data_IF_291674723942
#
_entry.id   IF_291674723942
#
_cell.length_a   1.000
_cell.length_b   1.000
_cell.length_c   1.000
_cell.angle_alpha   90.00
_cell.angle_beta   90.00
_cell.angle_gamma   90.00
#
_symmetry.space_group_name_H-M   'P 1'
#
loop_
_entity.id
_entity.type
_entity.pdbx_description
1 polymer ?
#
# COMPACT_ATOMS: atom_id res chain seq x y z
N UNK A 1 -9.20 22.88 17.26
CA UNK A 1 -9.74 23.20 15.97
C UNK A 1 -8.21 23.13 15.05
N UNK A 2 -7.68 21.61 14.36
CA UNK A 2 -7.03 21.96 13.51
C UNK A 2 -7.23 21.96 12.19
N UNK A 3 -6.58 23.64 11.46
CA UNK A 3 -7.53 23.97 10.02
C UNK A 3 -6.41 23.21 9.40
N UNK A 4 -6.69 21.91 9.08
CA UNK A 4 -5.86 21.31 7.79
C UNK A 4 -5.80 22.47 6.44
N UNK A 5 -4.79 22.77 5.76
CA UNK A 5 -4.79 23.64 4.50
C UNK A 5 -5.89 23.08 3.31
N UNK A 6 -6.07 23.73 2.86
CA UNK A 6 -6.99 23.32 1.60
C UNK A 6 -6.30 22.34 0.84
N UNK A 7 -6.63 21.11 0.81
CA UNK A 7 -5.52 20.27 -0.54
C UNK A 7 -4.84 18.87 0.93
N UNK A 8 -4.99 19.14 1.94
CA UNK A 8 -4.92 18.02 3.09
C UNK A 8 -5.57 16.90 2.49
N UNK A 9 -6.79 16.85 2.77
CA UNK A 9 -7.54 15.48 2.09
C UNK A 9 -7.16 15.05 1.30
N UNK A 10 -6.39 15.19 0.42
CA UNK A 10 -6.16 14.14 -1.09
C UNK A 10 -5.00 14.30 -0.93
N UNK A 11 -3.60 14.80 -0.14
CA UNK A 11 -2.42 13.80 0.35
C UNK A 11 -3.17 12.47 1.58
N UNK A 12 -4.11 13.23 2.57
CA UNK A 12 -4.34 12.18 3.48
C UNK A 12 -4.86 10.94 2.70
N UNK A 13 -5.68 11.05 1.36
CA UNK A 13 -6.08 10.00 1.03
C UNK A 13 -5.03 8.69 0.32
N UNK A 14 -4.19 9.75 -0.21
CA UNK A 14 -2.90 9.21 -1.11
C UNK A 14 -2.35 8.30 -0.27
N UNK A 15 -2.07 8.78 1.41
CA UNK A 15 -1.02 8.19 2.48
C UNK A 15 -2.29 6.58 3.00
N UNK A 16 -3.43 7.10 2.99
CA UNK A 16 -4.29 5.76 3.37
C UNK A 16 -4.14 4.48 2.40
N UNK A 17 -4.58 5.17 0.90
CA UNK A 17 -4.37 4.01 -0.32
C UNK A 17 -3.54 3.39 -0.42
N UNK A 18 -1.87 3.82 -0.10
CA UNK A 18 -0.98 3.28 -0.11
C UNK A 18 -0.15 2.43 1.08
N UNK A 19 -0.97 2.89 2.54
CA UNK A 19 -1.15 1.93 3.61
C UNK A 19 -1.67 0.95 3.35
N UNK A 20 -3.04 0.88 2.33
CA UNK A 20 -3.89 -0.15 2.12
C UNK A 20 -3.12 -0.87 1.82
N UNK A 21 -2.65 -0.47 0.90
CA UNK A 21 -2.09 -1.35 -0.48
C UNK A 21 -0.85 -1.97 0.10
N UNK A 22 -0.16 -1.52 0.85
CA UNK A 22 0.73 -2.01 1.50
C UNK A 22 0.65 -3.59 2.60
N UNK A 23 -0.47 -2.82 3.53
CA UNK A 23 -1.13 -3.97 4.88
C UNK A 23 -1.61 -4.99 3.88
N UNK A 24 -2.60 -5.11 2.66
CA UNK A 24 -3.46 -5.75 2.08
C UNK A 24 -2.28 -6.58 1.40
N UNK A 25 -0.78 -6.14 0.74
CA UNK A 25 -0.33 -6.68 0.01
C UNK A 25 0.82 -7.59 1.28
N UNK A 26 1.01 -7.16 1.92
CA UNK A 26 1.49 -8.23 2.94
C UNK A 26 0.61 -9.37 3.70
N UNK A 27 -0.80 -8.83 3.94
CA UNK A 27 -1.43 -10.09 4.62
C UNK A 27 -1.77 -11.41 3.77
N UNK A 28 -1.94 -10.92 2.74
CA UNK A 28 -1.69 -11.55 1.50
C UNK A 28 -1.14 -12.49 1.57
N UNK A 29 0.65 -11.94 1.12
CA UNK A 29 1.61 -12.68 0.91
C UNK A 29 2.04 -13.65 2.33
N UNK A 30 1.19 -13.00 3.60
CA UNK A 30 1.91 -14.00 5.48
C UNK A 30 0.96 -14.85 5.01
N UNK A 31 -0.02 -15.06 4.78
CA UNK A 31 -1.57 -15.70 4.45
C UNK A 31 -0.68 -17.09 3.48
N UNK A 32 -0.30 -16.64 2.31
CA UNK A 32 0.60 -17.37 1.80
C UNK A 32 1.75 -17.99 2.08
N UNK A 33 2.48 -17.47 2.36
CA UNK A 33 3.48 -18.18 3.85
C UNK A 33 3.08 -19.51 4.42
N UNK A 34 2.42 -18.75 5.36
CA UNK A 34 1.72 -19.96 5.96
C UNK A 34 1.50 -20.98 5.26
N UNK A 35 0.24 -20.77 3.86
CA UNK A 35 -0.69 -21.89 3.26
C UNK A 35 0.47 -23.07 2.61
N UNK A 36 1.81 -22.25 2.54
CA UNK A 36 2.93 -22.77 1.34
C UNK A 36 4.35 -23.18 2.35
N UNK A 37 3.80 -22.95 3.79
CA UNK A 37 4.54 -23.94 4.60
C UNK A 37 6.36 -22.83 4.63
N UNK A 38 6.44 -22.08 3.57
CA UNK A 38 7.65 -21.20 3.12
C UNK A 38 8.16 -20.36 3.86
N UNK A 39 9.90 -20.22 3.92
CA UNK A 39 10.35 -18.90 4.41
C UNK A 39 9.06 -17.83 4.16
N UNK A 40 9.49 -16.38 4.58
CA UNK A 40 8.76 -15.41 4.13
C UNK A 40 8.65 -14.24 2.80
N UNK A 41 9.18 -15.17 1.86
CA UNK A 41 9.23 -14.84 0.66
C UNK A 41 7.71 -14.32 -0.20
N UNK A 42 6.86 -14.77 -0.25
CA UNK A 42 5.50 -14.48 -0.10
C UNK A 42 4.98 -13.04 0.46
N UNK A 43 5.05 -12.92 1.56
CA UNK A 43 5.17 -11.79 2.23
C UNK A 43 6.45 -10.12 1.81
N UNK A 44 7.43 -10.97 1.69
CA UNK A 44 8.61 -9.94 1.20
C UNK A 44 8.27 -9.34 -0.30
N UNK A 45 7.40 -10.47 -1.21
CA UNK A 45 6.86 -10.26 -2.73
C UNK A 45 5.65 -9.11 -2.69
N UNK A 46 4.67 -9.91 -2.03
CA UNK A 46 3.38 -9.10 -1.56
C UNK A 46 3.40 -7.80 -1.07
N UNK A 47 4.72 -7.49 0.08
CA UNK A 47 4.82 -6.02 0.34
C UNK A 47 5.46 -5.04 -0.61
N UNK A 48 5.95 -5.71 -1.51
CA UNK A 48 7.12 -4.83 -2.39
C UNK A 48 6.24 -4.32 -3.62
N UNK A 49 5.05 -5.55 -4.01
CA UNK A 49 4.11 -5.44 -4.94
C UNK A 49 2.91 -4.35 -4.50
N UNK A 50 2.74 -4.40 -3.55
CA UNK A 50 1.71 -3.41 -2.83
C UNK A 50 2.12 -2.11 -3.04
N UNK A 51 3.30 -1.88 -1.92
CA UNK A 51 4.13 -0.53 -2.82
C UNK A 51 4.32 -0.46 -3.69
N UNK A 52 4.81 -1.11 -4.96
CA UNK A 52 5.02 -0.31 -5.98
C UNK A 52 3.27 0.05 -6.76
N UNK A 53 2.28 -0.93 -6.60
CA UNK A 53 0.76 -0.54 -7.30
C UNK A 53 0.58 0.93 -6.35
N UNK A 54 0.67 0.70 -4.90
CA UNK A 54 0.44 1.88 -4.49
C UNK A 54 1.41 3.32 -5.06
N UNK A 55 2.50 3.58 -5.52
CA UNK A 55 3.45 4.39 -5.95
C UNK A 55 2.99 4.16 -7.34
N UNK A 56 2.49 3.49 -8.58
CA UNK A 56 2.22 3.41 -9.83
C UNK A 56 0.60 4.21 -9.57
N UNK A 57 -0.13 4.09 -8.95
CA UNK A 57 -1.38 4.82 -8.77
C UNK A 57 -1.38 6.16 -8.04
N UNK A 58 -0.45 6.48 -7.06
CA UNK A 58 -0.21 8.19 -7.47
C UNK A 58 0.35 8.86 -8.47
N UNK A 59 1.29 8.18 -9.21
CA UNK A 59 1.96 8.55 -10.37
C UNK A 59 0.82 8.76 -11.21
N UNK A 60 0.04 7.86 -11.68
CA UNK A 60 -1.14 8.05 -12.80
C UNK A 60 -1.95 9.06 -11.80
N UNK A 61 -2.12 9.72 -10.53
CA UNK A 61 -3.12 10.16 -10.09
C UNK A 61 -2.54 11.86 -9.69
N UNK A 62 -1.02 11.88 -10.08
CA UNK A 62 -0.62 13.04 -10.46
C UNK A 62 -0.51 13.35 -11.75
N UNK A 63 -0.25 12.31 -12.71
CA UNK A 63 -0.14 12.87 -14.30
C UNK A 63 -1.80 13.14 -14.43
N UNK A 64 -2.53 12.93 -14.03
CA UNK A 64 -4.20 13.24 -14.59
C UNK A 64 -4.11 14.93 -13.76
#
# INVERSE_FOLDING_TARGET
MIILPPGSGKYLSIGVDLAVAFLGGMLIGYQLDIWLLRFPLWTAIGASSGIALGFYNIYIRLKK
#
